data_IF_084174688101
#
_entry.id   IF_084174688101
#
_cell.length_a   1.000
_cell.length_b   1.000
_cell.length_c   1.000
_cell.angle_alpha   90.00
_cell.angle_beta   90.00
_cell.angle_gamma   90.00
#
_symmetry.space_group_name_H-M   'P 1'
#
loop_
_entity.id
_entity.type
_entity.pdbx_description
1 polymer ?
#
# COMPACT_ATOMS: atom_id res chain seq x y z
N UNK A 1 -39.19 6.39 30.72
CA UNK A 1 -38.11 5.73 30.99
C UNK A 1 -37.24 5.01 29.32
N UNK A 2 -37.61 4.33 28.95
CA UNK A 2 -36.86 4.06 27.42
C UNK A 2 -36.69 5.04 26.17
N UNK A 3 -38.26 6.24 26.35
CA UNK A 3 -37.59 6.76 25.40
C UNK A 3 -36.75 7.90 25.50
N UNK A 4 -36.49 7.84 26.90
CA UNK A 4 -35.12 9.21 27.81
C UNK A 4 -33.87 8.82 27.00
N UNK A 5 -33.71 6.77 27.10
CA UNK A 5 -32.62 5.95 26.92
C UNK A 5 -32.28 6.45 25.44
N UNK A 6 -33.34 6.17 24.68
CA UNK A 6 -33.27 6.42 22.83
C UNK A 6 -32.10 8.03 22.85
N UNK A 7 -33.25 8.76 23.19
CA UNK A 7 -33.13 10.27 23.34
C UNK A 7 -31.42 9.98 23.73
N UNK A 8 -31.06 9.79 24.48
CA UNK A 8 -29.39 10.19 25.11
C UNK A 8 -28.74 9.33 23.77
N UNK A 9 -28.85 7.71 23.55
CA UNK A 9 -28.15 7.55 22.24
C UNK A 9 -28.22 7.90 20.79
N UNK A 10 -28.95 8.82 20.68
CA UNK A 10 -29.40 9.47 18.90
C UNK A 10 -28.43 10.92 19.60
N UNK A 11 -28.60 11.65 20.60
CA UNK A 11 -27.67 12.48 21.05
C UNK A 11 -25.95 12.19 20.66
N UNK A 12 -25.37 11.14 21.76
CA UNK A 12 -24.17 10.69 21.67
C UNK A 12 -23.87 9.71 20.63
N UNK A 13 -24.56 9.89 19.17
CA UNK A 13 -24.61 9.39 17.97
C UNK A 13 -23.93 10.25 16.96
N UNK A 14 -24.86 11.70 17.26
CA UNK A 14 -24.87 12.75 16.64
C UNK A 14 -23.13 13.14 16.91
N UNK A 15 -22.56 13.13 18.11
CA UNK A 15 -21.41 13.60 18.14
C UNK A 15 -20.19 12.88 17.97
N UNK A 16 -20.27 12.01 17.39
CA UNK A 16 -19.20 10.85 16.45
C UNK A 16 -19.44 11.56 15.45
N UNK A 17 -18.04 12.41 15.26
CA UNK A 17 -17.84 12.69 14.34
C UNK A 17 -15.95 11.88 13.21
N UNK A 18 -16.50 11.15 12.29
CA UNK A 18 -15.75 10.74 11.45
C UNK A 18 -15.08 11.72 10.44
N UNK A 19 -14.17 11.84 11.20
CA UNK A 19 -13.42 13.13 10.37
C UNK A 19 -12.19 12.03 9.38
N UNK A 20 -12.07 12.28 8.09
CA UNK A 20 -12.38 11.33 7.11
C UNK A 20 -10.64 11.46 7.19
N UNK A 21 -10.12 10.06 6.72
CA UNK A 21 -9.11 9.68 6.24
C UNK A 21 -8.86 9.98 4.49
N UNK A 22 -9.75 10.35 4.12
CA UNK A 22 -10.17 9.74 2.84
C UNK A 22 -10.09 11.48 2.00
N UNK A 23 -9.43 10.82 0.82
CA UNK A 23 -9.04 12.32 0.30
C UNK A 23 -7.79 13.19 -0.21
N UNK A 24 -6.71 12.84 0.99
CA UNK A 24 -5.49 13.00 1.11
C UNK A 24 -4.48 12.58 -0.17
N UNK A 25 -4.07 13.49 -0.90
CA UNK A 25 -2.70 13.02 -2.08
C UNK A 25 -2.40 11.64 -1.58
N UNK A 26 -1.53 10.92 -2.75
CA UNK A 26 -0.86 9.63 -2.67
C UNK A 26 -1.71 8.93 -1.56
N UNK A 27 -2.86 8.65 -1.22
CA UNK A 27 -3.91 7.82 -0.44
C UNK A 27 -3.78 6.45 -1.26
N UNK A 28 -3.57 6.30 -2.34
CA UNK A 28 -3.37 5.28 -3.01
C UNK A 28 -1.97 4.39 -2.68
N UNK A 29 -1.15 5.03 -1.91
CA UNK A 29 0.19 4.42 -1.67
C UNK A 29 0.03 3.63 -0.26
N UNK A 30 -1.14 3.25 0.67
CA UNK A 30 -1.22 2.48 1.46
C UNK A 30 -1.92 1.36 0.86
N UNK A 31 -2.00 1.44 -0.39
CA UNK A 31 -2.74 0.30 -0.73
C UNK A 31 -2.01 -1.52 -0.71
N UNK A 32 -0.73 -0.90 -1.03
CA UNK A 32 0.19 -2.22 -0.79
C UNK A 32 0.65 -2.66 -2.71
N UNK A 33 1.66 -3.18 -2.80
CA UNK A 33 1.56 -3.43 -4.24
C UNK A 33 2.42 -5.27 -4.32
N UNK A 34 2.14 -6.01 -5.44
CA UNK A 34 2.22 -6.68 -5.47
C UNK A 34 1.57 -8.21 -4.95
N UNK A 35 0.88 -9.33 -5.56
CA UNK A 35 0.46 -10.32 -4.63
C UNK A 35 1.01 -10.39 -3.63
N UNK A 36 2.32 -11.34 -4.11
CA UNK A 36 2.97 -11.90 -3.19
C UNK A 36 3.17 -11.09 -1.63
N UNK A 37 3.42 -9.80 -1.49
CA UNK A 37 3.37 -8.94 -0.13
C UNK A 37 2.15 -8.45 0.30
N UNK A 38 0.73 -8.57 -0.97
CA UNK A 38 -0.62 -8.29 -0.35
C UNK A 38 -1.09 -9.47 0.01
N UNK A 39 -0.67 -10.69 -0.38
CA UNK A 39 -0.93 -12.13 0.52
C UNK A 39 -0.60 -12.30 1.67
N UNK A 40 0.66 -11.88 1.96
CA UNK A 40 0.89 -11.53 3.41
C UNK A 40 1.05 -10.48 4.36
N UNK A 41 -0.40 -9.90 3.73
CA UNK A 41 -0.51 -8.97 5.32
C UNK A 41 -0.26 -7.69 5.02
N UNK A 42 0.77 -7.31 3.95
CA UNK A 42 1.36 -6.38 3.28
C UNK A 42 2.19 -5.68 3.72
N UNK A 43 3.55 -7.36 4.25
CA UNK A 43 4.66 -6.98 5.00
C UNK A 43 5.73 -6.92 3.62
N UNK A 44 6.10 -6.47 2.79
CA UNK A 44 6.82 -6.59 1.75
C UNK A 44 8.15 -5.69 2.34
N UNK A 45 8.56 -5.06 3.49
CA UNK A 45 9.58 -4.39 4.05
C UNK A 45 10.71 -5.56 4.18
N UNK A 46 10.27 -6.44 4.98
CA UNK A 46 11.39 -7.68 4.87
C UNK A 46 11.20 -8.89 3.96
N UNK A 47 10.50 -9.36 2.60
CA UNK A 47 10.62 -9.70 1.62
C UNK A 47 11.80 -9.38 1.20
N UNK A 48 12.46 -10.81 0.03
CA UNK A 48 13.11 -10.80 -0.76
C UNK A 48 13.27 -9.37 -1.84
N UNK A 49 14.37 -8.19 -2.16
CA UNK A 49 14.31 -7.89 -3.22
C UNK A 49 13.64 -8.08 -4.40
N UNK A 50 13.01 -7.18 -4.95
CA UNK A 50 12.33 -7.09 -5.99
C UNK A 50 12.04 -6.06 -6.71
N UNK A 51 11.42 -5.93 -7.94
CA UNK A 51 10.82 -4.38 -8.35
C UNK A 51 10.16 -3.85 -7.80
N UNK A 52 9.43 -4.65 -6.46
CA UNK A 52 8.39 -3.56 -5.40
C UNK A 52 9.56 -2.87 -4.57
N UNK A 53 11.00 -3.02 -4.47
CA UNK A 53 11.55 -2.48 -3.65
C UNK A 53 11.38 -0.75 -3.47
N UNK A 54 10.87 -0.16 -4.39
CA UNK A 54 10.88 0.97 -4.00
C UNK A 54 9.94 1.52 -3.18
N UNK A 55 8.54 0.76 -3.41
CA UNK A 55 7.54 0.63 -2.55
C UNK A 55 7.79 0.56 -1.29
N UNK A 56 8.44 -0.42 -1.03
CA UNK A 56 8.10 -0.98 0.28
C UNK A 56 9.86 -1.02 1.37
N UNK A 57 10.70 -0.98 0.67
CA UNK A 57 12.20 -0.69 1.44
C UNK A 57 12.86 -0.91 0.27
N UNK A 58 13.28 0.71 -0.03
CA UNK A 58 14.32 0.81 -0.77
C UNK A 58 15.78 0.39 -0.91
N UNK A 59 16.24 -0.01 0.20
CA UNK A 59 17.37 -0.35 0.66
C UNK A 59 17.78 -1.72 0.41
N UNK A 60 17.14 -2.42 0.15
CA UNK A 60 16.56 -3.54 -0.28
C UNK A 60 17.58 -3.67 -2.07
N UNK A 61 17.68 -2.55 -2.69
CA UNK A 61 17.90 -2.61 -4.10
C UNK A 61 19.36 -3.24 -4.15
N UNK A 62 19.67 -2.74 -3.82
CA UNK A 62 21.69 -3.10 -3.60
C UNK A 62 21.94 -4.67 -3.68
N UNK A 63 20.92 -5.38 -2.57
CA UNK A 63 20.88 -6.64 -2.57
C UNK A 63 20.23 -7.61 -3.91
N UNK A 64 19.80 -6.87 -5.34
CA UNK A 64 19.18 -7.69 -6.13
C UNK A 64 20.78 -8.81 -6.88
N UNK A 65 20.45 -10.06 -6.86
CA UNK A 65 21.07 -10.97 -7.26
C UNK A 65 21.10 -10.67 -9.31
N UNK A 66 19.93 -10.21 -9.24
CA UNK A 66 19.63 -10.01 -11.29
C UNK A 66 18.84 -8.97 -11.17
N UNK A 67 18.77 -8.11 -12.60
CA UNK A 67 17.63 -7.02 -13.05
C UNK A 67 16.44 -7.71 -13.12
N UNK A 68 15.15 -7.03 -12.43
CA UNK A 68 14.02 -7.58 -12.38
C UNK A 68 13.25 -6.29 -12.75
N UNK A 69 11.82 -7.41 -13.19
CA UNK A 69 10.85 -5.91 -13.97
C UNK A 69 9.64 -6.81 -13.25
N UNK A 70 8.63 -6.27 -12.65
CA UNK A 70 7.76 -6.45 -12.20
C UNK A 70 6.29 -5.77 -12.03
N UNK A 71 4.87 -6.35 -12.99
CA UNK A 71 3.77 -5.75 -13.10
C UNK A 71 2.99 -6.46 -12.34
N UNK A 72 1.91 -5.68 -11.79
CA UNK A 72 0.77 -6.02 -11.23
C UNK A 72 -0.45 -5.14 -11.37
N UNK A 73 -1.66 -6.06 -11.54
CA UNK A 73 -2.87 -6.15 -11.49
C UNK A 73 -4.01 -6.01 -10.92
N UNK A 74 -4.63 -4.96 -9.83
CA UNK A 74 -5.85 -5.29 -8.70
C UNK A 74 -7.26 -4.93 -9.04
N UNK A 75 -7.89 -5.89 -9.53
CA UNK A 75 -9.37 -5.36 -9.20
C UNK A 75 -9.76 -4.68 -7.85
N UNK A 76 -10.41 -3.33 -7.73
CA UNK A 76 -11.06 -2.79 -7.00
C UNK A 76 -12.44 -2.55 -6.56
N UNK A 77 -13.27 -2.74 -5.41
CA UNK A 77 -14.53 -2.44 -5.63
C UNK A 77 -14.60 -1.36 -6.57
N UNK A 78 -16.27 -0.75 -6.88
CA UNK A 78 -16.32 0.51 -7.82
C UNK A 78 -15.79 0.55 -9.13
N UNK A 79 -16.04 -0.72 -9.66
CA UNK A 79 -15.05 -0.71 -11.37
C UNK A 79 -13.54 -0.18 -11.02
N UNK A 80 -13.07 0.43 -10.25
CA UNK A 80 -11.30 0.96 -10.11
C UNK A 80 -10.57 -0.64 -10.21
N UNK A 81 -9.45 0.08 -10.88
CA UNK A 81 -8.09 -0.73 -10.58
C UNK A 81 -7.07 -0.05 -10.41
N UNK A 82 -5.80 -0.97 -9.65
CA UNK A 82 -4.69 -0.03 -9.09
C UNK A 82 -3.82 -1.31 -9.22
N UNK A 83 -2.73 -0.57 -10.50
CA UNK A 83 -1.74 -0.83 -11.51
C UNK A 83 -0.47 -0.69 -11.23
N UNK A 84 0.69 -1.36 -10.94
CA UNK A 84 1.76 -0.85 -10.63
C UNK A 84 3.16 -1.32 -12.38
N UNK A 85 3.84 -0.51 -12.44
CA UNK A 85 5.26 -1.48 -13.73
C UNK A 85 6.28 -0.91 -13.05
N UNK A 86 7.17 -1.76 -12.34
CA UNK A 86 8.96 -1.64 -12.28
C UNK A 86 9.69 -2.22 -12.73
N UNK A 87 10.77 -1.53 -12.61
CA UNK A 87 12.08 -2.31 -12.69
C UNK A 87 12.94 -1.86 -11.46
N UNK A 88 14.07 -2.48 -11.20
CA UNK A 88 14.87 -2.60 -10.11
C UNK A 88 16.27 -3.34 -10.63
N UNK A 89 17.30 -2.86 -10.47
CA UNK A 89 18.94 -3.06 -10.69
C UNK A 89 19.82 -2.72 -9.52
N UNK A 90 20.41 -3.72 -9.52
CA UNK A 90 21.92 -3.33 -8.35
C UNK A 90 22.65 -2.89 -9.61
N UNK A 91 23.62 -1.62 -8.80
CA UNK A 91 24.52 -0.91 -9.98
C UNK A 91 25.85 -1.18 -8.80
N UNK A 92 26.37 -1.94 -9.56
CA UNK A 92 27.88 -2.48 -8.64
C UNK A 92 28.54 -1.19 -8.83
N UNK A 93 29.30 -1.29 -7.43
CA UNK A 93 29.47 -2.45 -6.33
C UNK A 93 28.40 -2.47 -5.67
N UNK A 94 27.78 -1.42 -5.23
CA UNK A 94 27.49 -1.59 -3.76
C UNK A 94 25.61 -0.61 -3.71
N UNK A 95 25.81 -0.15 -5.21
CA UNK A 95 24.51 1.12 -5.33
C UNK A 95 23.40 -0.12 -5.97
N UNK A 96 22.25 0.62 -6.07
CA UNK A 96 21.05 0.16 -6.72
C UNK A 96 20.16 1.26 -7.16
N UNK A 97 19.34 0.94 -8.11
CA UNK A 97 18.16 1.94 -9.20
C UNK A 97 17.27 0.91 -9.22
N UNK A 98 16.08 1.76 -8.78
CA UNK A 98 14.55 1.13 -8.96
C UNK A 98 13.55 2.09 -9.41
N UNK A 99 12.68 1.86 -10.38
CA UNK A 99 11.82 2.81 -10.48
C UNK A 99 10.14 2.33 -10.76
N UNK A 100 9.83 2.98 -11.16
CA UNK A 100 8.09 2.67 -10.76
C UNK A 100 6.99 3.64 -10.73
N UNK A 101 6.23 2.89 -11.84
CA UNK A 101 5.06 4.20 -12.05
C UNK A 101 3.68 2.96 -11.54
#
# INVERSE_FOLDING_TARGET
>A
MKKISILIILIYASLLSAGGYGGYSGAFIRLGLGARALSLGNTGIADQPSAYTMYYNPATVAFLEKKVASLSYSFMPLDRNFNYIGFAMKVPPSAGLSLGW
#
